data_IF_306782017919
#
_entry.id   IF_306782017919
#
_cell.length_a   1.000
_cell.length_b   1.000
_cell.length_c   1.000
_cell.angle_alpha   90.00
_cell.angle_beta   90.00
_cell.angle_gamma   90.00
#
_symmetry.space_group_name_H-M   'P 1'
#
loop_
_entity.id
_entity.type
_entity.pdbx_description
1 polymer ?
#
# COMPACT_ATOMS: atom_id res chain seq x y z
N UNK A 1 6.73 62.86 17.51
CA UNK A 1 7.04 61.30 16.24
C UNK A 1 5.51 61.28 15.45
N UNK A 2 5.65 62.21 14.16
CA UNK A 2 4.29 61.88 13.51
C UNK A 2 4.34 60.34 13.02
N UNK A 3 3.20 59.70 13.19
CA UNK A 3 3.22 58.30 12.56
C UNK A 3 2.50 58.67 11.14
N UNK A 4 3.27 58.19 10.14
CA UNK A 4 2.39 58.36 8.65
C UNK A 4 1.71 56.62 8.61
N UNK A 5 0.51 57.75 8.67
CA UNK A 5 -0.16 56.72 7.86
C UNK A 5 -0.31 56.23 6.82
N UNK A 6 -0.65 54.99 6.12
CA UNK A 6 -0.74 54.91 4.73
C UNK A 6 -2.01 55.78 4.07
N UNK A 7 -1.66 55.93 2.88
CA UNK A 7 -2.93 56.52 2.10
C UNK A 7 -4.03 56.03 1.22
N UNK A 8 -4.80 55.79 1.05
CA UNK A 8 -5.87 54.92 0.70
C UNK A 8 -5.86 54.28 -0.45
N UNK A 9 -4.63 55.44 -1.43
CA UNK A 9 -4.44 54.88 -2.54
C UNK A 9 -3.36 53.75 -2.21
N UNK A 10 -2.47 54.38 -1.43
CA UNK A 10 -1.50 53.21 -1.47
C UNK A 10 -1.88 51.35 -0.90
N UNK A 11 -3.05 51.76 0.25
CA UNK A 11 -3.34 50.24 0.24
C UNK A 11 -4.20 49.90 -1.10
N UNK A 12 -4.62 50.51 -2.08
CA UNK A 12 -5.59 50.28 -3.19
C UNK A 12 -4.38 49.54 -4.14
N UNK A 13 -3.30 49.96 -4.37
CA UNK A 13 -2.20 49.85 -5.43
C UNK A 13 -1.61 48.22 -4.44
N UNK A 14 -1.57 48.39 -3.45
CA UNK A 14 -0.69 47.23 -3.00
C UNK A 14 -1.86 46.06 -2.56
N UNK A 15 -2.95 46.01 -2.63
CA UNK A 15 -3.95 45.22 -2.88
C UNK A 15 -3.90 44.45 -3.82
N UNK A 16 -4.10 44.92 -4.94
CA UNK A 16 -3.98 45.11 -6.49
C UNK A 16 -2.76 44.05 -7.09
N UNK A 17 -1.70 44.40 -6.50
CA UNK A 17 -0.42 43.94 -7.05
C UNK A 17 -0.34 42.69 -6.42
N UNK A 18 -0.64 42.48 -4.64
CA UNK A 18 -0.91 41.40 -4.62
C UNK A 18 -1.75 40.23 -4.82
N UNK A 19 -3.14 40.62 -4.85
CA UNK A 19 -4.05 40.10 -5.95
C UNK A 19 -3.59 39.25 -7.01
N UNK A 20 -2.91 40.39 -8.02
CA UNK A 20 -2.24 39.36 -9.42
C UNK A 20 -1.11 38.82 -9.02
N UNK A 21 -0.28 38.99 -8.09
CA UNK A 21 1.07 38.21 -7.66
C UNK A 21 0.23 36.88 -7.00
N UNK A 22 -1.23 36.78 -6.27
CA UNK A 22 -1.56 35.65 -5.77
C UNK A 22 -2.26 35.04 -6.84
N UNK A 23 -3.10 35.22 -8.06
CA UNK A 23 -3.21 34.71 -8.77
C UNK A 23 -2.46 33.75 -9.93
N UNK A 24 -0.93 34.25 -10.54
CA UNK A 24 -0.17 33.65 -10.71
C UNK A 24 0.24 32.74 -9.75
N UNK A 25 0.70 32.85 -8.53
CA UNK A 25 1.47 31.67 -8.10
C UNK A 25 0.56 30.54 -7.72
N UNK A 26 -0.22 31.19 -7.42
CA UNK A 26 -1.38 30.07 -7.11
C UNK A 26 -1.78 28.73 -7.94
N UNK A 27 -1.93 28.35 -9.52
CA UNK A 27 -1.96 27.27 -9.52
C UNK A 27 -0.44 26.59 -9.99
N UNK A 28 0.92 27.51 -9.99
CA UNK A 28 2.01 27.07 -10.17
C UNK A 28 2.39 26.04 -8.24
N UNK A 29 1.62 26.71 -7.21
CA UNK A 29 2.30 25.68 -6.07
C UNK A 29 1.54 25.01 -6.03
N UNK A 30 0.01 24.78 -6.61
CA UNK A 30 -0.92 23.43 -6.36
C UNK A 30 -0.38 22.40 -6.96
N UNK A 31 0.51 22.63 -8.65
CA UNK A 31 1.25 21.82 -9.05
C UNK A 31 2.36 21.28 -8.48
N UNK A 32 3.05 22.19 -7.86
CA UNK A 32 4.15 21.85 -7.37
C UNK A 32 3.92 21.11 -5.74
N UNK A 33 2.68 20.69 -5.44
CA UNK A 33 2.19 19.99 -3.92
C UNK A 33 2.54 18.69 -4.39
N UNK A 34 3.24 17.82 -3.52
CA UNK A 34 3.72 16.69 -3.50
C UNK A 34 2.49 15.71 -3.43
N UNK A 35 2.61 14.56 -4.26
CA UNK A 35 1.46 14.02 -4.25
C UNK A 35 0.99 13.37 -3.01
N UNK A 36 0.05 13.74 -2.15
CA UNK A 36 -0.47 12.90 -0.84
C UNK A 36 -0.67 11.84 -0.92
N UNK A 37 -1.14 11.15 -2.02
CA UNK A 37 -1.85 9.58 -1.94
C UNK A 37 0.30 9.12 -2.16
N UNK A 38 0.97 9.24 -3.02
CA UNK A 38 1.87 8.35 -3.06
C UNK A 38 2.85 8.79 -2.34
N UNK A 39 3.09 9.30 -1.42
CA UNK A 39 3.85 9.95 -0.30
C UNK A 39 3.13 8.86 0.92
N UNK A 40 2.17 8.65 1.26
CA UNK A 40 1.44 7.63 1.85
C UNK A 40 1.37 5.95 1.22
N UNK A 41 0.84 5.85 0.78
CA UNK A 41 1.59 4.86 -0.25
C UNK A 41 3.16 3.95 -0.74
N UNK A 42 4.15 5.04 -0.53
CA UNK A 42 5.05 5.01 -0.74
C UNK A 42 5.44 4.68 1.07
N UNK A 43 4.98 5.08 2.03
CA UNK A 43 4.83 4.90 3.73
C UNK A 43 4.62 3.40 3.96
N UNK A 44 3.46 3.14 3.46
CA UNK A 44 2.35 2.14 3.41
C UNK A 44 3.25 0.44 2.72
N UNK A 45 4.31 0.72 2.01
CA UNK A 45 4.66 0.08 1.08
C UNK A 45 6.40 -0.26 1.64
N UNK A 46 6.86 1.04 2.04
CA UNK A 46 8.22 0.55 3.32
C UNK A 46 8.04 -0.17 4.38
N UNK A 47 6.79 0.32 5.11
CA UNK A 47 6.51 -0.44 6.00
C UNK A 47 6.28 -1.98 6.04
N UNK A 48 5.29 -2.13 5.08
CA UNK A 48 5.19 -3.50 4.75
C UNK A 48 6.51 -4.29 4.47
N UNK A 49 7.30 -4.01 3.78
CA UNK A 49 8.03 -4.68 2.79
C UNK A 49 9.45 -5.13 4.07
N UNK A 50 9.52 -3.82 4.64
CA UNK A 50 10.52 -3.85 6.35
C UNK A 50 9.23 -5.24 7.22
N UNK A 51 9.03 -4.65 7.32
CA UNK A 51 8.51 -5.93 9.12
C UNK A 51 8.12 -7.33 7.97
N UNK A 52 7.80 -7.33 6.68
CA UNK A 52 7.86 -8.65 6.18
C UNK A 52 9.40 -8.99 5.92
N UNK A 53 10.16 -8.41 5.71
CA UNK A 53 11.81 -9.05 5.95
C UNK A 53 11.99 -9.03 7.68
N UNK A 54 11.47 -8.45 8.20
CA UNK A 54 12.03 -8.61 10.07
C UNK A 54 11.15 -10.00 10.20
N UNK A 55 9.98 -10.43 9.89
CA UNK A 55 9.35 -11.93 9.63
C UNK A 55 10.43 -12.95 9.96
N UNK A 56 10.77 -12.91 8.10
CA UNK A 56 11.34 -13.90 7.52
C UNK A 56 12.82 -14.00 8.57
N UNK A 57 13.63 -12.58 8.50
CA UNK A 57 14.85 -12.39 9.07
C UNK A 57 14.80 -13.23 10.33
N UNK A 58 13.35 -13.08 11.12
CA UNK A 58 13.05 -13.88 12.84
C UNK A 58 13.11 -15.53 12.68
N UNK A 59 14.15 -16.19 13.19
CA UNK A 59 13.73 -17.69 13.24
C UNK A 59 13.09 -18.21 13.60
N UNK A 60 12.57 -17.83 14.93
CA UNK A 60 11.31 -17.94 15.61
C UNK A 60 9.63 -17.96 15.50
N UNK A 61 9.86 -16.91 14.29
CA UNK A 61 8.92 -16.57 12.97
C UNK A 61 8.93 -17.74 12.03
N UNK A 62 10.26 -17.18 11.10
CA UNK A 62 9.98 -18.25 9.98
C UNK A 62 11.02 -19.08 10.03
N UNK A 63 11.05 -20.34 10.20
CA UNK A 63 12.45 -21.19 10.41
C UNK A 63 12.43 -22.44 9.06
N UNK A 64 13.58 -22.63 8.72
CA UNK A 64 13.83 -23.27 7.82
C UNK A 64 14.50 -24.85 8.02
N UNK A 65 13.75 -25.74 7.26
CA UNK A 65 14.07 -27.02 7.45
C UNK A 65 15.04 -27.62 6.00
N UNK A 66 16.01 -28.31 6.56
CA UNK A 66 16.89 -29.09 5.76
C UNK A 66 16.18 -30.59 5.73
N UNK A 67 15.80 -30.96 5.03
CA UNK A 67 15.11 -32.26 4.40
C UNK A 67 16.30 -32.98 3.69
N UNK A 68 16.16 -34.56 4.34
CA UNK A 68 17.32 -35.81 4.19
C UNK A 68 17.84 -35.79 2.87
N UNK A 69 17.09 -35.12 1.57
CA UNK A 69 17.88 -35.00 0.58
C UNK A 69 18.28 -34.06 -0.16
N UNK A 70 18.80 -32.96 0.99
CA UNK A 70 19.78 -31.82 1.00
C UNK A 70 18.64 -30.91 0.31
N UNK A 71 17.41 -30.68 0.32
CA UNK A 71 16.59 -29.60 0.05
C UNK A 71 16.32 -28.98 1.15
N UNK A 72 16.00 -27.51 0.65
CA UNK A 72 15.41 -26.74 1.67
C UNK A 72 14.29 -26.61 1.84
N UNK A 73 13.73 -26.84 3.10
CA UNK A 73 11.53 -26.44 3.28
C UNK A 73 11.78 -25.11 4.39
N UNK A 74 10.69 -24.21 3.72
CA UNK A 74 10.91 -23.22 4.08
C UNK A 74 9.10 -23.52 4.63
N UNK A 75 9.04 -22.64 5.87
CA UNK A 75 8.14 -22.76 6.36
C UNK A 75 6.74 -21.70 5.87
N UNK A 76 7.22 -20.77 5.09
CA UNK A 76 6.59 -19.63 4.54
C UNK A 76 5.57 -19.19 5.22
N UNK A 77 5.06 -17.96 5.16
CA UNK A 77 4.33 -16.62 5.64
C UNK A 77 2.82 -17.07 5.61
N UNK A 78 2.51 -18.12 5.44
CA UNK A 78 1.09 -19.07 5.87
C UNK A 78 1.33 -19.96 7.12
N UNK A 79 2.73 -20.01 7.49
CA UNK A 79 2.97 -21.05 8.12
C UNK A 79 3.86 -20.66 9.40
N UNK A 80 4.17 -19.29 9.65
CA UNK A 80 4.74 -18.58 10.37
C UNK A 80 4.45 -19.12 12.21
N UNK A 81 5.30 -18.90 12.87
CA UNK A 81 4.82 -19.82 14.14
C UNK A 81 4.57 -18.01 14.92
N UNK A 82 3.27 -18.80 15.62
CA UNK A 82 2.36 -17.45 16.17
C UNK A 82 2.62 -17.62 17.83
N UNK A 83 4.81 -18.21 18.18
CA UNK A 83 5.14 -18.92 19.30
C UNK A 83 4.85 -17.38 20.58
N UNK A 84 4.16 -17.54 21.64
CA UNK A 84 3.56 -16.71 22.84
C UNK A 84 3.00 -15.32 22.36
N UNK A 85 2.35 -14.95 21.09
CA UNK A 85 1.39 -14.06 20.93
C UNK A 85 0.02 -14.12 21.52
N UNK A 86 0.62 -14.60 22.93
CA UNK A 86 -1.12 -15.08 23.81
C UNK A 86 -2.40 -13.91 23.98
N UNK A 87 -2.04 -12.58 23.60
CA UNK A 87 -3.35 -11.61 23.24
C UNK A 87 -3.72 -12.08 22.19
N UNK A 88 -3.51 -13.06 20.95
CA UNK A 88 -3.87 -13.00 19.74
C UNK A 88 -4.12 -14.16 19.59
N UNK A 89 -3.90 -15.09 20.30
CA UNK A 89 -5.28 -16.60 20.15
C UNK A 89 -5.97 -16.70 20.84
N UNK A 90 -6.51 -15.26 21.08
CA UNK A 90 -7.71 -15.15 22.17
C UNK A 90 -8.36 -14.42 21.63
N UNK A 91 -8.31 -13.48 20.19
CA UNK A 91 -9.39 -12.82 19.43
C UNK A 91 -10.61 -13.38 19.11
N UNK A 92 -11.63 -12.94 19.52
CA UNK A 92 -12.63 -13.69 18.77
C UNK A 92 -12.90 -12.94 18.01
N UNK A 93 -13.26 -14.22 16.54
CA UNK A 93 -14.15 -13.53 15.51
C UNK A 93 -15.72 -13.15 15.49
N UNK A 94 -16.27 -13.06 14.84
CA UNK A 94 -17.47 -12.75 14.73
C UNK A 94 -18.46 -13.76 15.40
N UNK A 95 -18.06 -15.08 15.26
CA UNK A 95 -18.66 -16.34 15.31
C UNK A 95 -18.44 -16.45 16.73
N UNK A 96 -17.43 -15.61 17.42
CA UNK A 96 -17.06 -16.34 18.87
C UNK A 96 -15.98 -17.22 19.16
N UNK A 97 -15.48 -17.71 18.31
CA UNK A 97 -14.32 -18.87 18.05
C UNK A 97 -13.16 -18.54 18.77
N UNK A 98 -12.26 -18.71 19.40
CA UNK A 98 -11.16 -18.79 20.20
C UNK A 98 -10.40 -19.66 19.49
N UNK A 99 -8.89 -18.91 19.55
CA UNK A 99 -8.08 -19.61 18.27
C UNK A 99 -8.11 -19.17 16.78
N UNK A 100 -7.91 -18.33 16.37
CA UNK A 100 -8.41 -17.93 15.02
C UNK A 100 -7.31 -17.71 14.42
N UNK A 101 -5.93 -17.44 15.33
CA UNK A 101 -4.99 -17.35 14.48
C UNK A 101 -4.13 -18.25 13.95
N UNK A 102 -4.47 -19.03 12.87
CA UNK A 102 -4.22 -20.55 12.41
C UNK A 102 -4.29 -20.14 10.37
N UNK A 103 -3.28 -21.01 10.26
CA UNK A 103 -3.16 -20.78 8.97
C UNK A 103 -3.10 -19.81 8.23
N UNK A 104 -3.30 -18.85 7.37
CA UNK A 104 -2.76 -17.74 6.28
C UNK A 104 -3.52 -16.98 7.44
N UNK A 105 -4.15 -16.71 8.34
CA UNK A 105 -4.55 -15.33 9.31
C UNK A 105 -3.42 -15.17 10.17
N UNK A 106 -2.12 -16.23 10.34
CA UNK A 106 -1.07 -15.97 10.88
C UNK A 106 -0.01 -14.76 10.82
N UNK A 107 0.64 -14.58 9.15
CA UNK A 107 1.26 -13.47 8.95
C UNK A 107 0.58 -12.39 8.78
N UNK A 108 -0.91 -11.68 8.63
CA UNK A 108 -1.47 -10.56 8.84
C UNK A 108 -1.68 -10.26 10.07
N UNK A 109 -1.88 -11.03 11.03
CA UNK A 109 -2.02 -10.73 12.75
C UNK A 109 -0.50 -10.45 13.16
N UNK A 110 0.26 -11.03 12.58
CA UNK A 110 1.68 -10.57 13.22
C UNK A 110 2.38 -9.08 12.76
N UNK A 111 1.42 -9.04 11.33
CA UNK A 111 1.85 -7.61 10.91
C UNK A 111 1.06 -6.37 12.14
N UNK A 112 0.10 -6.70 12.48
CA UNK A 112 -1.22 -5.64 13.09
C UNK A 112 -0.28 -5.79 13.88
N UNK A 113 0.24 -6.76 14.85
CA UNK A 113 1.27 -6.65 16.33
C UNK A 113 2.06 -5.70 15.81
N UNK A 114 3.03 -5.77 15.08
CA UNK A 114 4.10 -4.79 14.36
C UNK A 114 3.60 -3.26 14.19
N UNK A 115 2.40 -3.17 13.87
CA UNK A 115 1.98 -1.58 13.20
C UNK A 115 1.52 -1.00 14.53
N UNK A 116 1.05 -0.12 14.49
CA UNK A 116 0.92 1.19 14.97
C UNK A 116 -1.06 1.10 14.88
N UNK A 117 -1.46 0.16 15.55
CA UNK A 117 -3.09 0.00 15.11
C UNK A 117 -4.10 0.94 15.95
N UNK A 118 -4.71 1.36 15.31
CA UNK A 118 -5.75 1.68 16.12
C UNK A 118 -7.00 1.25 16.44
N UNK A 119 -7.26 0.07 15.86
CA UNK A 119 -8.53 -1.43 15.76
C UNK A 119 -7.97 -2.55 16.23
N UNK A 120 -8.76 -3.13 17.05
CA UNK A 120 -8.89 -4.17 16.82
C UNK A 120 -9.43 -5.53 15.65
N UNK A 121 -8.45 -6.48 15.56
CA UNK A 121 -8.44 -6.87 13.76
C UNK A 121 -9.87 -7.51 13.83
N UNK A 122 -10.56 -7.39 12.55
CA UNK A 122 -11.59 -8.13 12.25
C UNK A 122 -11.03 -9.48 11.11
N UNK A 123 -11.28 -10.43 11.89
CA UNK A 123 -11.02 -11.79 11.36
C UNK A 123 -11.81 -12.86 10.85
N UNK A 124 -12.32 -12.66 9.47
CA UNK A 124 -13.56 -13.64 9.11
C UNK A 124 -12.61 -15.11 8.27
N UNK A 125 -12.25 -16.05 8.83
CA UNK A 125 -12.78 -17.52 8.39
C UNK A 125 -13.12 -17.88 7.39
N UNK A 126 -12.94 -18.54 6.36
CA UNK A 126 -13.56 -19.01 5.01
C UNK A 126 -12.85 -19.13 4.03
N UNK A 127 -13.59 -18.73 3.28
CA UNK A 127 -12.21 -19.30 1.37
C UNK A 127 -12.94 -17.99 0.77
N UNK A 128 -12.19 -17.03 0.60
CA UNK A 128 -10.67 -16.66 1.01
C UNK A 128 -11.19 -16.20 2.44
N UNK A 129 -9.91 -16.92 3.06
CA UNK A 129 -9.62 -15.95 4.65
C UNK A 129 -9.61 -14.42 4.55
N UNK A 130 -10.19 -13.90 5.38
CA UNK A 130 -9.79 -12.35 5.41
C UNK A 130 -9.52 -11.64 6.66
N UNK A 131 -8.31 -10.67 6.81
CA UNK A 131 -8.23 -10.21 8.34
C UNK A 131 -7.49 -8.69 8.04
N UNK A 132 -8.60 -7.59 8.30
CA UNK A 132 -8.50 -6.45 8.30
C UNK A 132 -8.63 -5.60 9.65
N UNK A 133 -7.60 -4.21 9.21
CA UNK A 133 -7.84 -3.31 10.37
C UNK A 133 -7.07 -2.08 10.34
N UNK A 134 -7.32 -1.22 11.13
CA UNK A 134 -6.61 0.28 10.78
C UNK A 134 -5.38 0.30 11.75
N UNK A 135 -4.69 1.00 11.12
CA UNK A 135 -3.69 2.16 11.80
C UNK A 135 -4.04 3.82 12.41
N UNK A 136 -3.07 3.86 12.70
CA UNK A 136 -3.01 5.06 13.62
C UNK A 136 -3.11 6.56 13.00
N UNK A 137 -2.38 6.25 11.83
CA UNK A 137 -2.38 6.96 10.67
C UNK A 137 -3.54 7.44 9.80
N UNK A 138 -4.66 6.49 10.07
CA UNK A 138 -6.27 6.33 9.31
C UNK A 138 -5.70 4.94 8.37
N UNK A 139 -4.61 4.52 7.88
CA UNK A 139 -4.64 3.69 6.63
C UNK A 139 -6.03 2.39 7.41
N UNK A 140 -6.35 2.07 6.74
CA UNK A 140 -7.09 1.14 6.27
C UNK A 140 -6.35 -0.72 5.67
N UNK A 141 -6.39 -2.01 6.38
CA UNK A 141 -5.52 -2.50 5.89
C UNK A 141 -6.23 -3.63 5.97
N UNK A 142 -6.15 -4.25 4.60
CA UNK A 142 -7.16 -5.56 4.25
C UNK A 142 -6.44 -6.79 3.54
N UNK A 143 -6.12 -8.07 4.44
CA UNK A 143 -5.52 -8.96 3.76
C UNK A 143 -6.48 -9.79 3.63
N UNK A 144 -6.44 -10.74 2.14
CA UNK A 144 -6.69 -11.72 1.45
C UNK A 144 -6.13 -12.64 1.43
N UNK A 145 -6.94 -13.56 1.82
CA UNK A 145 -6.11 -15.29 1.15
C UNK A 145 -6.81 -16.42 1.40
N UNK A 146 -6.54 -17.26 0.03
CA UNK A 146 -7.19 -18.69 -0.24
C UNK A 146 -6.25 -19.90 0.65
N UNK A 147 -7.53 -20.31 1.33
CA UNK A 147 -6.64 -21.51 2.45
C UNK A 147 -6.41 -22.52 1.07
N UNK A 148 -7.09 -22.81 0.32
CA UNK A 148 -6.94 -24.35 -0.50
C UNK A 148 -5.59 -23.95 -0.85
N UNK A 149 -4.65 -23.11 -1.15
CA UNK A 149 -3.00 -22.94 -1.56
C UNK A 149 -2.23 -22.95 -0.61
N UNK A 150 -3.12 -23.33 0.63
CA UNK A 150 -1.72 -23.21 2.15
C UNK A 150 -0.59 -24.34 1.85
N UNK A 151 -1.07 -25.35 0.70
CA UNK A 151 0.10 -26.56 0.51
C UNK A 151 0.48 -26.19 -0.40
N UNK A 152 0.56 -25.63 -1.53
CA UNK A 152 1.07 -25.12 -2.25
C UNK A 152 1.96 -23.89 -2.14
N UNK A 153 2.73 -24.09 -3.36
CA UNK A 153 4.28 -22.57 -3.38
C UNK A 153 3.53 -21.49 -4.01
N UNK A 154 2.39 -21.74 -4.47
CA UNK A 154 1.34 -20.57 -4.95
C UNK A 154 0.50 -19.56 -4.10
N UNK A 155 0.66 -20.11 -2.44
CA UNK A 155 -0.29 -18.96 -1.53
C UNK A 155 0.33 -17.83 -1.83
N UNK A 156 -0.79 -16.79 -2.08
CA UNK A 156 -0.45 -15.10 -2.72
C UNK A 156 -1.45 -14.87 -1.51
N UNK A 157 -1.08 -13.73 -0.82
CA UNK A 157 -2.06 -12.59 0.15
C UNK A 157 -2.73 -11.94 -0.85
N UNK A 158 -3.42 -10.74 -0.81
CA UNK A 158 -4.06 -10.02 -1.76
C UNK A 158 -4.13 -9.01 -0.55
N UNK A 159 -3.34 -7.83 -0.55
CA UNK A 159 -3.48 -6.77 0.60
C UNK A 159 -4.42 -6.03 -0.28
N UNK A 160 -5.15 -5.06 0.05
CA UNK A 160 -6.26 -4.26 -0.32
C UNK A 160 -6.05 -3.11 0.84
N UNK A 161 -5.04 -1.91 0.40
CA UNK A 161 -4.37 -0.98 1.25
C UNK A 161 -5.85 0.63 0.88
N UNK A 162 -5.94 0.80 1.97
CA UNK A 162 -6.88 2.25 1.52
C UNK A 162 -5.98 3.34 2.38
N UNK A 163 -5.38 4.22 1.88
CA UNK A 163 -4.70 5.02 2.27
C UNK A 163 -5.10 5.93 3.46
N UNK A 164 -6.63 6.36 2.75
CA UNK A 164 -7.35 7.39 3.94
C UNK A 164 -8.75 6.78 4.27
N UNK A 165 -8.64 4.99 4.73
CA UNK A 165 -10.00 4.70 5.14
C UNK A 165 -10.63 4.74 5.36
N UNK A 166 -11.92 5.10 6.21
CA UNK A 166 -13.43 5.17 5.66
C UNK A 166 -13.39 6.66 4.91
N UNK A 167 -12.60 7.48 4.94
CA UNK A 167 -12.82 8.97 4.57
C UNK A 167 -12.02 9.39 3.11
N UNK A 168 -13.09 8.78 2.21
CA UNK A 168 -12.93 9.11 0.99
C UNK A 168 -13.85 8.67 -0.44
N UNK A 169 -13.48 8.15 -1.48
CA UNK A 169 -14.36 7.58 -2.52
C UNK A 169 -13.83 6.15 -2.48
N UNK A 170 -12.82 5.49 -1.77
CA UNK A 170 -12.75 4.28 -2.10
C UNK A 170 -12.67 3.71 -3.04
N UNK A 171 -11.90 3.75 -4.54
CA UNK A 171 -11.45 3.83 -5.80
C UNK A 171 -9.86 3.10 -5.41
N UNK A 172 -10.33 2.51 -6.54
CA UNK A 172 -8.69 1.75 -7.43
C UNK A 172 -8.56 2.32 -8.14
N UNK A 173 -7.33 2.70 -8.97
CA UNK A 173 -7.21 3.30 -10.22
C UNK A 173 -7.82 2.33 -11.39
N UNK A 174 -8.07 1.15 -11.23
CA UNK A 174 -8.76 0.77 -12.50
C UNK A 174 -10.22 0.84 -12.88
N UNK A 175 -10.45 1.33 -11.52
CA UNK A 175 -12.26 1.55 -11.73
C UNK A 175 -12.53 3.04 -12.00
N UNK A 176 -11.77 3.92 -10.84
CA UNK A 176 -12.02 5.46 -11.30
C UNK A 176 -10.53 6.15 -11.47
N UNK A 177 -9.96 6.63 -12.30
CA UNK A 177 -8.41 7.63 -12.85
C UNK A 177 -8.87 8.78 -12.16
N UNK A 178 -9.74 9.44 -11.23
CA UNK A 178 -9.46 10.32 -10.90
C UNK A 178 -8.74 10.88 -9.66
N UNK A 179 -9.24 10.18 -8.80
CA UNK A 179 -8.60 10.19 -7.29
C UNK A 179 -8.35 8.95 -6.40
N UNK A 180 -7.36 8.01 -7.21
CA UNK A 180 -7.73 6.73 -6.53
C UNK A 180 -6.78 6.85 -5.42
N UNK A 181 -7.41 6.20 -3.47
CA UNK A 181 -6.90 6.03 -2.58
C UNK A 181 -7.39 4.63 -2.13
N UNK A 182 -6.79 3.72 -3.29
CA UNK A 182 -7.06 2.06 -2.52
C UNK A 182 -6.09 1.77 -3.54
N UNK A 183 -4.74 0.50 -3.14
CA UNK A 183 -4.01 0.00 -3.81
C UNK A 183 -3.99 -1.61 -3.43
N UNK A 184 -3.42 -2.23 -4.27
CA UNK A 184 -3.32 -3.88 -4.35
C UNK A 184 -1.56 -3.84 -4.31
N UNK A 185 -1.94 -5.14 -3.56
CA UNK A 185 -0.15 -5.49 -3.10
C UNK A 185 -0.63 -7.18 -3.40
N UNK A 186 0.50 -8.00 -4.05
CA UNK A 186 0.34 -9.19 -4.10
C UNK A 186 1.70 -9.68 -3.40
N UNK A 187 1.38 -10.81 -2.36
CA UNK A 187 2.60 -11.22 -1.56
C UNK A 187 2.79 -12.46 -1.51
N UNK A 188 3.93 -12.74 -1.92
CA UNK A 188 3.70 -14.70 -2.43
C UNK A 188 3.94 -15.41 -0.98
N UNK A 189 4.02 -16.78 -0.95
CA UNK A 189 4.45 -17.24 0.78
C UNK A 189 5.86 -17.12 0.93
N UNK A 190 6.53 -16.60 0.13
CA UNK A 190 8.38 -16.58 -0.03
C UNK A 190 8.37 -14.87 1.05
N UNK A 191 7.34 -14.39 1.04
CA UNK A 191 7.74 -12.05 1.27
C UNK A 191 7.79 -11.61 0.05
N UNK A 192 8.06 -11.57 -1.02
CA UNK A 192 8.43 -10.92 -1.91
C UNK A 192 6.90 -10.05 -2.44
N UNK A 193 6.89 -9.03 -2.40
CA UNK A 193 5.63 -8.06 -2.82
C UNK A 193 5.82 -7.49 -4.01
N UNK A 194 4.55 -7.42 -3.94
CA UNK A 194 4.22 -6.59 -5.89
C UNK A 194 3.30 -5.86 -5.89
N UNK A 195 3.42 -4.89 -6.63
CA UNK A 195 2.05 -4.06 -6.69
C UNK A 195 1.41 -4.29 -7.47
N UNK A 196 -0.45 -4.28 -7.46
CA UNK A 196 -0.78 -5.05 -8.04
C UNK A 196 -2.18 -4.36 -8.96
N UNK A 197 -2.15 -3.02 -8.83
CA UNK A 197 -2.10 -2.18 -9.45
C UNK A 197 -1.55 -0.95 -10.69
N UNK A 198 -1.96 -0.14 -11.35
CA UNK A 198 -0.83 0.23 -12.68
C UNK A 198 -0.67 1.60 -11.61
N UNK A 199 -1.03 2.13 -10.84
CA UNK A 199 -1.02 3.40 -10.41
C UNK A 199 0.53 3.07 -9.08
N UNK A 200 0.17 2.04 -8.08
CA UNK A 200 1.52 1.27 -7.38
C UNK A 200 2.18 1.01 -8.20
N UNK A 201 2.50 0.80 -9.25
CA UNK A 201 3.07 0.04 -10.13
C UNK A 201 4.07 1.44 -10.57
N UNK A 202 3.71 2.41 -10.81
CA UNK A 202 3.83 3.68 -11.25
C UNK A 202 4.78 4.20 -10.47
N UNK A 203 4.15 4.29 -8.65
CA UNK A 203 4.52 5.30 -7.92
C UNK A 203 5.98 4.01 -7.23
N UNK A 204 6.50 2.87 -7.69
CA UNK A 204 7.77 2.62 -7.04
C UNK A 204 8.16 2.95 -8.53
N UNK A 205 7.84 2.84 -9.73
CA UNK A 205 9.17 2.69 -10.58
C UNK A 205 9.83 3.93 -10.78
N UNK A 206 9.11 5.40 -9.91
CA UNK A 206 9.06 6.81 -10.08
C UNK A 206 9.32 7.28 -8.47
N UNK A 207 9.67 6.05 -7.38
CA UNK A 207 9.81 6.28 -6.56
C UNK A 207 11.01 7.36 -6.20
N UNK A 208 12.18 7.20 -6.88
CA UNK A 208 13.44 8.02 -6.97
C UNK A 208 13.58 9.27 -7.61
N UNK A 209 12.46 9.40 -8.56
CA UNK A 209 12.43 10.50 -8.95
C UNK A 209 11.37 11.64 -8.22
N UNK A 210 11.50 12.86 -8.43
CA UNK A 210 10.59 13.78 -8.28
C UNK A 210 9.29 14.34 -9.36
N UNK A 211 8.96 12.92 -10.07
CA UNK A 211 7.75 13.42 -11.09
C UNK A 211 6.53 13.76 -10.17
N UNK A 212 6.34 14.76 -11.03
CA UNK A 212 4.55 15.42 -10.94
C UNK A 212 3.54 14.43 -10.80
N UNK A 213 2.49 14.52 -9.94
CA UNK A 213 0.88 13.82 -9.86
C UNK A 213 0.94 13.26 -11.46
N UNK A 214 1.04 14.13 -12.55
CA UNK A 214 0.55 14.26 -14.03
C UNK A 214 1.28 13.29 -14.56
N UNK A 215 2.61 12.86 -14.23
CA UNK A 215 3.70 11.61 -14.72
C UNK A 215 3.64 10.35 -14.36
N UNK A 216 3.07 10.27 -13.03
CA UNK A 216 2.66 9.16 -12.86
C UNK A 216 1.38 7.90 -13.02
N UNK A 217 0.48 9.37 -13.20
CA UNK A 217 -0.84 8.79 -13.61
C UNK A 217 -1.27 9.00 -15.40
N UNK A 218 0.24 9.07 -16.05
CA UNK A 218 0.45 8.75 -17.73
C UNK A 218 0.65 7.43 -17.59
N UNK A 219 2.43 7.31 -16.71
CA UNK A 219 2.64 6.27 -16.91
C UNK A 219 1.69 4.60 -16.84
N UNK A 220 0.76 5.08 -15.47
CA UNK A 220 -0.28 4.30 -15.08
C UNK A 220 -1.02 3.73 -16.17
N UNK A 221 -1.26 5.17 -16.80
CA UNK A 221 -2.43 5.23 -18.46
C UNK A 221 -1.82 4.15 -19.37
N UNK A 222 -0.72 4.17 -19.66
CA UNK A 222 0.18 3.34 -20.37
C UNK A 222 0.32 2.62 -20.20
N UNK A 223 0.11 1.82 -18.96
CA UNK A 223 0.33 0.21 -18.35
C UNK A 223 -0.93 -0.09 -18.66
N UNK A 224 -2.19 0.46 -18.02
CA UNK A 224 -3.11 -0.09 -18.26
C UNK A 224 -3.56 -0.43 -20.23
N UNK A 225 -3.37 0.57 -20.93
CA UNK A 225 -3.65 0.43 -22.06
C UNK A 225 -2.43 -0.66 -22.62
N UNK A 226 -1.53 -0.46 -22.48
CA UNK A 226 -0.11 -2.00 -22.75
C UNK A 226 -0.44 -3.17 -22.43
N UNK A 227 -1.50 -3.52 -21.43
CA UNK A 227 -1.77 -4.14 -21.01
C UNK A 227 -3.56 -4.79 -21.59
N UNK A 228 -3.71 -4.24 -22.36
CA UNK A 228 -5.11 -3.99 -22.71
C UNK A 228 -6.16 -4.20 -22.23
N UNK A 229 -6.07 -3.35 -21.41
CA UNK A 229 -7.49 -2.82 -19.81
C UNK A 229 -7.66 -4.13 -19.14
N UNK A 230 -6.11 -4.84 -19.07
CA UNK A 230 -6.42 -6.11 -18.24
C UNK A 230 -5.68 -5.88 -16.60
N UNK A 231 -6.66 -6.26 -15.58
CA UNK A 231 -6.00 -5.86 -14.36
C UNK A 231 -5.08 -7.23 -14.21
N UNK A 232 -4.46 -8.51 -14.59
CA UNK A 232 -3.52 -8.88 -14.78
C UNK A 232 -2.37 -8.80 -14.19
N UNK A 233 -2.23 -8.91 -13.35
CA UNK A 233 -0.12 -8.52 -12.63
C UNK A 233 0.78 -9.13 -13.82
N UNK A 234 0.56 -10.36 -14.44
CA UNK A 234 1.61 -10.58 -15.13
C UNK A 234 1.44 -9.86 -16.39
N UNK A 235 0.54 -9.34 -17.05
CA UNK A 235 0.23 -8.29 -18.23
C UNK A 235 0.84 -6.69 -17.86
N UNK A 236 0.12 -6.75 -16.73
CA UNK A 236 0.37 -4.86 -16.39
C UNK A 236 2.35 -4.95 -16.16
N UNK A 237 2.72 -5.57 -15.34
CA UNK A 237 4.21 -6.01 -15.47
C UNK A 237 5.23 -6.09 -16.54
N UNK A 238 5.02 -6.83 -17.63
CA UNK A 238 5.21 -6.98 -19.28
C UNK A 238 4.63 -5.52 -19.79
N UNK A 239 3.45 -4.87 -19.60
CA UNK A 239 3.70 -3.64 -20.10
C UNK A 239 4.51 -2.55 -19.09
N UNK A 240 4.53 -3.00 -18.24
CA UNK A 240 5.87 -1.55 -17.41
C UNK A 240 6.86 -1.84 -18.07
N UNK A 241 7.64 -3.20 -18.05
CA UNK A 241 8.93 -3.38 -18.40
C UNK A 241 9.24 -3.43 -20.03
N UNK A 242 8.32 -2.66 -20.82
CA UNK A 242 7.92 -2.65 -22.24
C UNK A 242 8.04 -1.16 -22.20
N UNK A 243 7.53 -0.62 -21.43
CA UNK A 243 7.71 0.77 -21.70
C UNK A 243 8.82 1.30 -20.82
N UNK A 244 9.41 0.75 -20.10
CA UNK A 244 10.85 1.39 -19.50
C UNK A 244 11.90 1.36 -20.64
N UNK A 245 11.95 -0.15 -21.59
CA UNK A 245 12.77 -0.89 -22.51
C UNK A 245 13.16 -0.23 -23.70
N UNK A 246 11.59 0.63 -23.74
CA UNK A 246 11.71 2.24 -25.24
C UNK A 246 11.90 3.18 -24.51
N UNK A 247 11.83 3.63 -23.24
CA UNK A 247 12.44 5.32 -22.56
C UNK A 247 13.92 4.98 -22.45
N UNK A 248 14.64 3.73 -22.70
CA UNK A 248 15.91 3.70 -22.33
C UNK A 248 16.99 3.71 -23.69
N UNK A 249 16.03 3.93 -24.69
CA UNK A 249 16.79 3.81 -26.49
C UNK A 249 16.93 5.50 -27.22
#
# INVERSE_FOLDING_TARGET
MLKKAFTLQELLITMGIIGVISALALPAIMNAQPDKNKSLYMRAYNSLTTLTADIIDNSELYWTEYNTDGSISHNGLSNVQTLDFAPYNQIANSAGVTNICTGPAKYPIILYSMLNTASTPTIAVGNPSTVSFSTTDGMFWSFESDPTKINSNELEYTLTLDINGAAGDNHIYDDDHTNPDQFKFVIDNEGDIQPADALGMAYLQNASNTTSKSDDKELASQIVSNAGSSTDLNKMSSALNTIIKNKSK
#
